data_IF_326253363554
#
_entry.id   IF_326253363554
#
_cell.length_a   1.000
_cell.length_b   1.000
_cell.length_c   1.000
_cell.angle_alpha   90.00
_cell.angle_beta   90.00
_cell.angle_gamma   90.00
#
_symmetry.space_group_name_H-M   'P 1'
#
loop_
_entity.id
_entity.type
_entity.pdbx_description
1 polymer ?
#
# COMPACT_ATOMS: atom_id res chain seq x y z
N UNK A 1 24.28 18.88 28.00
CA UNK A 1 24.43 17.54 27.89
C UNK A 1 23.41 16.40 28.45
N UNK A 2 22.08 16.55 28.23
CA UNK A 2 21.06 15.86 28.82
C UNK A 2 19.51 14.87 27.68
N UNK A 3 19.79 15.59 26.24
CA UNK A 3 18.91 15.04 25.21
C UNK A 3 18.86 13.61 24.51
N UNK A 4 20.90 13.03 24.86
CA UNK A 4 20.40 11.73 23.91
C UNK A 4 20.34 10.56 24.67
N UNK A 5 20.38 11.03 25.96
CA UNK A 5 19.90 9.45 27.09
C UNK A 5 18.84 9.50 26.64
N UNK A 6 17.97 10.48 26.87
CA UNK A 6 16.06 10.29 26.92
C UNK A 6 15.56 9.85 25.40
N UNK A 7 16.47 9.77 24.41
CA UNK A 7 16.37 9.16 23.18
C UNK A 7 16.74 7.75 22.76
N UNK A 8 17.54 7.70 23.79
CA UNK A 8 17.92 5.68 24.15
C UNK A 8 17.51 4.89 25.06
N UNK A 9 17.04 5.79 26.02
CA UNK A 9 16.25 5.06 27.07
C UNK A 9 14.75 5.08 26.52
N UNK A 10 14.26 5.80 25.65
CA UNK A 10 13.23 5.69 25.14
C UNK A 10 12.64 4.27 24.26
N UNK A 11 14.06 4.25 23.24
CA UNK A 11 14.55 2.98 22.17
C UNK A 11 14.78 1.96 22.73
N UNK A 12 15.39 1.67 23.96
CA UNK A 12 15.36 0.57 24.60
C UNK A 12 14.59 0.44 25.31
N UNK A 13 13.27 1.00 26.10
CA UNK A 13 11.93 0.57 26.28
C UNK A 13 11.32 0.15 25.17
N UNK A 14 11.42 0.71 23.71
CA UNK A 14 10.65 0.48 22.86
C UNK A 14 10.54 -1.25 22.58
N UNK A 15 12.45 -1.43 22.50
CA UNK A 15 12.73 -2.69 22.13
C UNK A 15 12.59 -4.05 23.34
N UNK A 16 12.65 -3.51 24.38
CA UNK A 16 11.64 -4.24 25.28
C UNK A 16 10.50 -4.53 25.51
N UNK A 17 9.47 -3.32 24.34
CA UNK A 17 8.08 -3.36 24.69
C UNK A 17 7.27 -2.88 25.67
N UNK A 18 6.19 -2.19 25.04
CA UNK A 18 5.50 -1.23 26.17
C UNK A 18 3.83 -1.67 26.12
N UNK A 19 2.86 -1.89 27.25
CA UNK A 19 1.35 -1.76 26.79
C UNK A 19 0.74 -0.69 26.26
N UNK A 20 0.14 -0.41 25.53
CA UNK A 20 -0.72 1.02 25.08
C UNK A 20 -1.98 0.66 24.86
N UNK A 21 -2.92 1.48 24.51
CA UNK A 21 -4.40 0.93 24.57
C UNK A 21 -5.20 0.52 26.14
N UNK A 22 -4.82 1.45 26.88
CA UNK A 22 -5.73 0.65 28.11
C UNK A 22 -5.07 -0.59 28.41
N UNK A 23 -3.64 -1.02 27.89
CA UNK A 23 -2.94 -2.36 28.28
C UNK A 23 -3.91 -3.57 27.31
N UNK A 24 -4.44 -3.39 26.18
CA UNK A 24 -4.89 -4.43 25.51
C UNK A 24 -4.14 -4.56 24.47
N UNK A 25 -3.30 -3.72 23.87
CA UNK A 25 -2.27 -3.86 23.12
C UNK A 25 -0.69 -3.77 23.39
N UNK A 26 0.28 -4.61 23.03
CA UNK A 26 1.25 -4.42 23.32
C UNK A 26 2.44 -4.44 22.13
N UNK A 27 2.97 -3.20 21.83
CA UNK A 27 4.03 -2.64 21.20
C UNK A 27 5.29 -2.71 21.18
N UNK A 28 6.00 -3.24 20.31
CA UNK A 28 7.90 -3.18 20.39
C UNK A 28 8.41 -2.73 18.98
N UNK A 29 9.49 -2.57 18.63
CA UNK A 29 10.01 -2.45 17.82
C UNK A 29 11.44 -3.73 17.70
N UNK A 30 11.34 -4.32 16.92
CA UNK A 30 12.45 -5.50 16.41
C UNK A 30 13.54 -4.78 16.44
N UNK A 31 14.84 -5.91 16.34
CA UNK A 31 16.39 -5.45 16.11
C UNK A 31 16.43 -4.93 15.16
N UNK A 32 15.56 -5.41 13.90
CA UNK A 32 15.54 -5.31 12.68
C UNK A 32 14.83 -3.65 12.04
N UNK A 33 14.24 -2.85 13.40
CA UNK A 33 13.42 -1.83 13.12
C UNK A 33 12.02 -2.17 12.73
N UNK A 34 11.60 -3.39 12.59
CA UNK A 34 10.07 -3.42 12.29
C UNK A 34 9.26 -3.16 13.46
N UNK A 35 8.17 -2.97 13.56
CA UNK A 35 7.12 -2.95 14.61
C UNK A 35 6.73 -4.07 14.70
N UNK A 36 6.28 -4.69 15.81
CA UNK A 36 5.75 -6.04 16.52
C UNK A 36 4.92 -5.11 17.07
N UNK A 37 3.05 -5.82 16.72
CA UNK A 37 2.20 -5.71 17.88
C UNK A 37 1.47 -6.94 18.41
N UNK A 38 1.41 -7.38 19.70
CA UNK A 38 0.03 -8.26 20.46
C UNK A 38 -0.78 -7.74 20.74
N UNK A 39 -1.61 -8.12 20.46
CA UNK A 39 -3.25 -7.62 20.65
C UNK A 39 -3.71 -8.82 21.87
N UNK A 40 -4.29 -8.24 22.51
CA UNK A 40 -4.86 -8.68 23.95
C UNK A 40 -5.95 -9.50 23.66
N UNK A 41 -6.46 -10.83 23.92
CA UNK A 41 -7.36 -11.75 23.49
C UNK A 41 -8.36 -10.34 24.64
N UNK A 42 -8.90 -10.19 25.20
CA UNK A 42 -9.27 -8.75 25.69
C UNK A 42 -10.38 -8.34 24.32
N UNK A 43 -9.60 -7.63 23.47
CA UNK A 43 -10.37 -6.96 21.79
C UNK A 43 -10.86 -8.06 21.08
N UNK A 44 -11.10 -9.55 21.49
CA UNK A 44 -11.31 -10.47 20.60
C UNK A 44 -13.14 -10.22 21.06
N UNK A 45 -13.92 -10.84 20.03
CA UNK A 45 -14.89 -11.16 20.52
C UNK A 45 -15.78 -12.73 20.03
N UNK A 46 -16.29 -12.97 21.02
CA UNK A 46 -16.25 -14.64 21.11
C UNK A 46 -17.69 -15.18 21.13
N UNK A 47 -18.02 -15.97 20.02
CA UNK A 47 -19.34 -16.03 19.30
C UNK A 47 -20.02 -17.10 20.52
N UNK A 48 -19.48 -17.98 21.74
CA UNK A 48 -19.87 -18.77 22.13
C UNK A 48 -19.58 -18.08 23.61
N UNK A 49 -20.26 -17.65 24.36
CA UNK A 49 -19.56 -16.42 25.72
C UNK A 49 -19.18 -18.18 26.67
N UNK A 50 -19.60 -18.98 26.73
CA UNK A 50 -19.63 -20.22 27.92
C UNK A 50 -18.04 -21.16 27.46
N UNK A 51 -17.39 -20.82 26.58
CA UNK A 51 -16.50 -21.71 25.56
C UNK A 51 -14.97 -20.86 26.27
N UNK A 52 -15.21 -20.15 26.87
CA UNK A 52 -13.83 -19.45 27.93
C UNK A 52 -14.18 -18.70 29.25
N UNK A 53 -12.86 -18.84 29.58
CA UNK A 53 -13.23 -17.86 31.26
C UNK A 53 -11.63 -17.15 31.26
N UNK A 54 -11.67 -16.07 31.76
CA UNK A 54 -10.40 -15.30 31.92
C UNK A 54 -9.48 -15.82 33.29
N UNK A 55 -8.61 -15.77 33.03
CA UNK A 55 -7.27 -16.25 34.19
C UNK A 55 -5.96 -15.91 34.05
N UNK A 56 -5.61 -14.91 35.27
CA UNK A 56 -4.11 -14.23 35.06
C UNK A 56 -3.21 -15.61 34.85
N UNK A 57 -2.25 -14.46 34.02
CA UNK A 57 -1.03 -15.59 33.69
C UNK A 57 -0.11 -15.04 33.54
N UNK A 58 1.27 -15.37 34.81
CA UNK A 58 2.15 -14.69 35.37
C UNK A 58 3.81 -15.06 34.56
N UNK A 59 3.59 -15.81 33.34
CA UNK A 59 4.22 -15.28 32.01
C UNK A 59 3.99 -14.76 30.85
N UNK A 60 2.30 -13.68 30.34
CA UNK A 60 1.98 -13.26 29.74
C UNK A 60 2.13 -11.65 30.10
N UNK A 61 2.45 -11.01 28.64
CA UNK A 61 2.71 -9.82 28.65
C UNK A 61 1.16 -8.84 28.92
N UNK A 62 0.03 -9.97 28.76
CA UNK A 62 -1.09 -9.28 29.16
C UNK A 62 -1.99 -9.94 30.41
N UNK A 63 -2.26 -9.02 31.68
CA UNK A 63 -2.26 -9.16 32.67
C UNK A 63 -3.43 -10.49 32.89
N UNK A 64 -4.48 -10.56 32.22
CA UNK A 64 -5.51 -11.46 31.41
C UNK A 64 -5.50 -11.74 30.27
N UNK A 65 -5.38 -13.51 30.72
CA UNK A 65 -5.82 -14.20 29.20
C UNK A 65 -7.08 -14.94 29.19
N UNK A 66 -7.28 -15.65 27.92
CA UNK A 66 -8.76 -16.02 27.81
C UNK A 66 -7.98 -17.82 28.16
N UNK A 67 -8.87 -18.41 28.55
CA UNK A 67 -8.46 -20.17 28.57
C UNK A 67 -10.00 -20.54 28.12
N UNK A 68 -9.99 -21.32 26.84
CA UNK A 68 -11.04 -22.08 26.17
C UNK A 68 -10.75 -22.94 26.69
N UNK A 69 -12.73 -23.46 27.13
CA UNK A 69 -12.62 -24.70 28.25
C UNK A 69 -13.37 -25.55 26.65
N UNK A 70 -13.89 -24.72 25.61
CA UNK A 70 -14.63 -25.54 24.29
C UNK A 70 -13.81 -25.07 23.43
N UNK A 71 -13.08 -25.91 22.26
CA UNK A 71 -12.69 -25.21 20.77
C UNK A 71 -13.45 -25.73 19.73
N UNK A 72 -14.64 -26.37 19.71
CA UNK A 72 -15.46 -27.26 18.97
C UNK A 72 -15.98 -26.04 18.16
N UNK A 73 -15.77 -25.92 16.88
CA UNK A 73 -16.19 -24.44 16.39
C UNK A 73 -15.79 -22.89 16.77
N UNK A 74 -14.67 -22.63 17.17
CA UNK A 74 -14.07 -21.66 18.01
C UNK A 74 -13.70 -20.98 16.77
N UNK A 75 -15.10 -19.30 16.77
CA UNK A 75 -14.88 -18.82 15.95
C UNK A 75 -14.50 -17.05 16.40
N UNK A 76 -13.17 -16.44 16.34
CA UNK A 76 -13.15 -15.41 16.97
C UNK A 76 -12.94 -14.28 16.49
N UNK A 77 -13.73 -13.14 16.68
CA UNK A 77 -13.60 -11.74 15.74
C UNK A 77 -12.67 -10.66 16.12
N UNK A 78 -11.81 -9.87 15.43
CA UNK A 78 -11.17 -8.82 16.38
C UNK A 78 -11.29 -7.63 14.91
N UNK A 79 -11.66 -6.63 16.20
CA UNK A 79 -12.04 -5.01 15.53
C UNK A 79 -10.37 -4.34 15.96
N UNK A 80 -9.54 -3.99 14.98
CA UNK A 80 -8.65 -3.70 15.31
C UNK A 80 -8.76 -2.06 14.44
N UNK A 81 -7.94 -1.28 15.20
CA UNK A 81 -8.03 0.48 14.53
C UNK A 81 -6.43 0.50 15.04
N UNK A 82 -5.44 0.63 13.29
CA UNK A 82 -4.61 0.97 13.58
C UNK A 82 -3.69 2.52 14.00
N UNK A 83 -3.18 2.40 15.27
CA UNK A 83 -1.83 3.44 15.83
C UNK A 83 -1.07 3.86 14.51
N UNK A 84 -1.36 5.00 14.15
CA UNK A 84 -0.17 5.69 13.21
C UNK A 84 0.17 6.65 14.61
N UNK A 85 1.52 6.21 14.30
CA UNK A 85 2.57 7.06 14.88
C UNK A 85 3.46 7.44 13.70
N UNK A 86 2.99 8.73 13.12
CA UNK A 86 3.30 9.62 12.34
C UNK A 86 4.65 9.96 13.21
N UNK A 87 5.85 9.54 12.14
CA UNK A 87 7.26 10.11 11.92
C UNK A 87 6.90 11.41 11.56
N UNK A 88 7.03 12.30 12.43
CA UNK A 88 7.63 13.78 12.09
C UNK A 88 8.77 13.78 11.71
N UNK A 89 8.49 14.36 9.88
CA UNK A 89 9.46 15.41 9.25
C UNK A 89 8.52 15.93 8.71
N UNK A 90 8.13 16.96 9.68
CA UNK A 90 7.39 18.09 8.63
C UNK A 90 7.90 19.11 7.61
N UNK A 91 8.07 18.28 6.75
CA UNK A 91 8.11 19.09 5.55
C UNK A 91 7.00 19.94 5.19
N UNK A 92 7.14 20.76 5.17
CA UNK A 92 6.13 21.82 4.42
C UNK A 92 5.83 21.58 2.93
N UNK A 93 4.76 20.58 2.67
CA UNK A 93 4.45 20.30 1.37
C UNK A 93 3.20 21.55 0.79
N UNK A 94 3.34 22.16 -0.10
CA UNK A 94 2.14 22.93 -0.86
C UNK A 94 1.46 21.92 -1.47
N UNK A 95 0.44 21.54 -1.12
CA UNK A 95 -0.85 20.81 -1.50
C UNK A 95 -1.24 21.59 -2.18
N UNK A 96 -1.61 21.04 -3.74
CA UNK A 96 -2.55 21.68 -4.39
C UNK A 96 -3.93 20.44 -4.70
N UNK A 97 -4.61 20.53 -4.34
CA UNK A 97 -6.00 19.22 -4.73
C UNK A 97 -7.09 19.31 -6.04
N UNK A 98 -6.79 18.76 -6.76
CA UNK A 98 -7.61 18.87 -8.60
C UNK A 98 -8.25 18.24 -8.99
N UNK A 99 -9.07 17.92 -7.64
CA UNK A 99 -10.18 16.66 -7.31
C UNK A 99 -9.56 15.56 -7.41
N UNK A 100 -9.17 15.45 -8.60
CA UNK A 100 -9.16 13.31 -9.24
C UNK A 100 -7.52 13.30 -9.59
N UNK A 101 -6.35 14.59 -8.95
CA UNK A 101 -5.40 15.09 -9.17
C UNK A 101 -4.81 15.71 -7.91
N UNK A 102 -3.45 15.47 -7.45
CA UNK A 102 -2.86 15.85 -6.36
C UNK A 102 -1.29 16.56 -6.65
N UNK A 103 -0.93 17.51 -6.45
CA UNK A 103 0.23 17.68 -6.73
C UNK A 103 1.29 18.25 -5.44
N UNK A 104 2.15 17.76 -5.20
CA UNK A 104 3.20 18.19 -4.18
C UNK A 104 4.69 18.50 -4.57
N UNK A 105 5.23 19.77 -4.07
CA UNK A 105 6.51 19.93 -4.42
C UNK A 105 7.54 19.85 -2.83
N UNK A 106 8.23 19.49 -2.80
CA UNK A 106 9.47 19.70 -1.68
C UNK A 106 10.20 20.97 -1.82
N UNK A 107 9.84 21.81 -1.73
CA UNK A 107 11.16 22.99 -1.27
C UNK A 107 12.28 22.61 -1.28
N UNK A 108 13.24 22.37 -0.67
CA UNK A 108 14.29 21.96 -0.73
C UNK A 108 15.15 21.40 -1.69
N UNK A 109 14.31 20.15 -2.01
CA UNK A 109 15.15 19.70 -3.28
C UNK A 109 14.05 19.77 -4.89
N UNK A 110 13.23 20.66 -4.64
CA UNK A 110 12.72 20.73 -6.27
C UNK A 110 11.66 20.09 -6.74
N UNK A 111 11.99 19.01 -6.13
CA UNK A 111 11.47 17.38 -6.71
C UNK A 111 10.32 17.38 -6.81
N UNK A 112 9.25 17.15 -7.76
CA UNK A 112 7.61 17.58 -7.66
C UNK A 112 7.17 15.72 -7.86
N UNK A 113 6.48 16.01 -7.08
CA UNK A 113 5.65 14.82 -6.41
C UNK A 113 3.83 14.92 -7.46
N UNK A 114 3.37 14.10 -8.17
CA UNK A 114 2.45 14.07 -8.63
C UNK A 114 1.45 12.63 -8.59
N UNK A 115 -0.11 12.83 -8.23
CA UNK A 115 -0.63 11.76 -8.36
C UNK A 115 -1.99 11.95 -8.92
N UNK A 116 -2.38 10.80 -9.40
CA UNK A 116 -3.73 10.91 -10.07
C UNK A 116 -4.19 9.56 -9.14
N UNK A 117 -5.85 10.01 -9.46
CA UNK A 117 -6.76 8.87 -8.42
C UNK A 117 -6.72 7.78 -9.55
N UNK A 118 -7.56 6.81 -8.94
CA UNK A 118 -7.09 5.42 -9.53
C UNK A 118 -8.66 5.62 -10.64
N UNK A 119 -9.52 6.58 -10.59
CA UNK A 119 -10.86 7.18 -11.86
C UNK A 119 -10.59 7.19 -12.55
N UNK A 120 -9.36 8.95 -12.98
CA UNK A 120 -8.48 9.43 -13.50
C UNK A 120 -7.80 8.37 -14.75
N UNK A 121 -7.09 7.54 -14.07
CA UNK A 121 -5.99 6.78 -14.43
C UNK A 121 -6.88 5.54 -15.71
N UNK A 122 -7.61 4.31 -14.89
CA UNK A 122 -8.28 3.59 -14.95
C UNK A 122 -9.82 3.31 -15.99
N UNK A 123 -10.35 4.74 -15.91
CA UNK A 123 -11.61 4.48 -16.06
C UNK A 123 -12.15 5.48 -17.42
N UNK A 124 -10.72 5.79 -18.42
CA UNK A 124 -10.62 6.15 -19.71
C UNK A 124 -10.47 5.23 -20.62
N UNK A 125 -10.21 3.88 -20.09
CA UNK A 125 -9.98 2.76 -20.54
C UNK A 125 -10.75 1.56 -21.29
N UNK A 126 -12.29 2.39 -21.89
CA UNK A 126 -13.07 2.14 -23.18
C UNK A 126 -13.94 0.78 -22.19
N UNK A 127 -14.15 0.46 -21.29
CA UNK A 127 -14.75 -0.48 -20.87
C UNK A 127 -15.75 -0.77 -19.55
N UNK A 128 -16.61 0.68 -19.34
CA UNK A 128 -17.35 1.52 -18.48
C UNK A 128 -17.89 0.17 -17.30
N UNK A 129 -17.79 -0.96 -17.65
CA UNK A 129 -18.51 -2.03 -16.87
C UNK A 129 -17.69 -3.03 -16.47
N UNK A 130 -16.48 -2.41 -16.01
CA UNK A 130 -15.22 -3.49 -15.69
C UNK A 130 -14.61 -2.83 -14.33
N UNK A 131 -15.18 -1.94 -13.64
CA UNK A 131 -14.81 -1.07 -12.11
C UNK A 131 -15.65 -0.58 -11.33
N UNK A 132 -15.88 -1.41 -10.17
CA UNK A 132 -17.00 -0.68 -8.96
C UNK A 132 -15.68 0.60 -8.17
N UNK A 133 -16.44 1.14 -8.79
CA UNK A 133 -16.35 3.28 -7.57
C UNK A 133 -16.68 2.93 -6.25
N UNK A 134 -15.70 2.39 -5.39
CA UNK A 134 -15.74 2.03 -4.14
C UNK A 134 -15.74 3.98 -3.08
N UNK A 135 -16.50 4.24 -2.21
CA UNK A 135 -15.99 5.28 -1.85
C UNK A 135 -15.36 4.77 -0.70
N UNK A 136 -14.14 5.75 -0.30
CA UNK A 136 -13.12 5.64 0.59
C UNK A 136 -12.56 6.74 1.58
N UNK A 137 -12.40 6.15 2.66
CA UNK A 137 -12.17 7.07 3.68
C UNK A 137 -10.48 6.86 4.27
N UNK A 138 -10.23 6.32 3.41
CA UNK A 138 -8.88 5.43 3.84
C UNK A 138 -7.69 5.57 2.70
N UNK A 139 -8.24 6.74 1.47
CA UNK A 139 -7.46 6.88 0.96
C UNK A 139 -7.52 8.11 0.58
N UNK A 140 -6.70 9.23 -0.47
CA UNK A 140 -6.60 10.44 -0.10
C UNK A 140 -7.54 11.02 -1.02
N UNK A 141 -8.11 9.74 -2.12
CA UNK A 141 -9.17 10.15 -3.07
C UNK A 141 -10.70 9.49 -2.62
N UNK A 142 -11.31 10.42 -2.55
CA UNK A 142 -13.06 9.96 -2.29
C UNK A 142 -13.36 8.78 -2.64
N UNK A 143 -12.84 8.58 -4.29
CA UNK A 143 -13.35 7.24 -4.75
C UNK A 143 -12.02 6.05 -4.89
N UNK A 144 -12.25 4.91 -4.65
CA UNK A 144 -11.00 4.17 -5.04
C UNK A 144 -12.07 2.96 -6.44
N UNK A 145 -11.02 2.42 -6.61
CA UNK A 145 -11.66 1.77 -8.36
C UNK A 145 -11.30 -0.11 -8.00
N UNK A 146 -12.52 -1.20 -7.52
CA UNK A 146 -11.85 -2.32 -7.64
C UNK A 146 -12.16 -3.02 -9.46
N UNK A 147 -11.07 -3.48 -9.85
CA UNK A 147 -11.17 -4.65 -11.09
C UNK A 147 -11.92 -5.50 -10.70
N UNK A 148 -12.97 -5.56 -11.81
CA UNK A 148 -13.87 -6.80 -12.38
C UNK A 148 -12.95 -8.01 -12.59
N UNK A 149 -14.04 -9.03 -12.72
CA UNK A 149 -13.11 -10.29 -13.51
C UNK A 149 -12.55 -9.84 -14.41
N UNK A 150 -11.02 -9.92 -14.52
CA UNK A 150 -10.48 -9.68 -16.72
C UNK A 150 -8.90 -10.16 -16.31
N UNK A 151 -8.77 -10.56 -17.80
CA UNK A 151 -7.25 -11.32 -17.61
C UNK A 151 -6.59 -9.58 -17.77
N UNK A 152 -6.72 -8.66 -18.62
CA UNK A 152 -6.11 -7.72 -18.87
C UNK A 152 -6.92 -6.66 -18.86
N UNK A 153 -6.14 -5.49 -18.14
CA UNK A 153 -6.79 -4.32 -17.77
C UNK A 153 -5.63 -3.30 -18.58
N UNK A 154 -5.94 -2.12 -18.81
CA UNK A 154 -5.06 -0.72 -19.10
C UNK A 154 -5.08 0.27 -17.89
N UNK A 155 -3.82 0.57 -17.61
CA UNK A 155 -3.49 2.13 -17.13
C UNK A 155 -3.36 3.29 -18.09
N UNK A 156 -3.83 3.90 -18.51
CA UNK A 156 -4.28 5.13 -19.15
C UNK A 156 -4.05 6.70 -18.58
N UNK A 157 -3.03 7.53 -18.67
CA UNK A 157 -3.10 9.36 -18.44
C UNK A 157 -2.28 9.27 -19.20
N UNK A 158 -2.15 10.98 -18.61
CA UNK A 158 -1.63 12.11 -19.29
C UNK A 158 -1.50 12.81 -18.47
N UNK A 159 0.08 13.33 -18.28
CA UNK A 159 0.63 14.63 -17.38
C UNK A 159 1.24 15.07 -18.08
N UNK A 160 0.98 16.35 -17.91
CA UNK A 160 1.34 17.66 -18.38
C UNK A 160 2.86 17.72 -18.37
N UNK A 161 3.81 18.44 -19.17
CA UNK A 161 5.41 17.85 -18.72
C UNK A 161 5.89 19.40 -17.30
N UNK A 162 5.16 20.43 -17.53
CA UNK A 162 4.73 21.13 -16.23
C UNK A 162 4.68 20.91 -15.00
N UNK A 163 4.34 19.84 -14.65
CA UNK A 163 3.52 19.38 -13.20
C UNK A 163 5.00 18.69 -12.83
N UNK A 164 6.06 18.03 -13.90
CA UNK A 164 7.45 17.41 -13.78
C UNK A 164 8.44 18.40 -12.99
N UNK A 165 9.40 17.70 -12.93
CA UNK A 165 10.79 18.13 -12.87
C UNK A 165 11.38 18.16 -14.20
N UNK A 166 11.96 19.01 -14.74
CA UNK A 166 12.69 18.65 -15.78
C UNK A 166 14.00 17.74 -15.80
N UNK A 167 14.42 16.75 -16.83
CA UNK A 167 15.48 16.30 -16.97
C UNK A 167 15.25 15.30 -15.78
N UNK A 168 14.39 15.09 -15.18
CA UNK A 168 14.36 14.01 -14.07
C UNK A 168 13.63 12.60 -14.48
N UNK A 169 14.27 11.70 -13.76
CA UNK A 169 14.01 10.42 -13.60
C UNK A 169 12.60 9.76 -12.82
N UNK A 170 11.44 9.65 -13.36
CA UNK A 170 10.48 9.07 -12.94
C UNK A 170 9.66 7.99 -12.39
N UNK A 171 9.86 7.34 -11.35
CA UNK A 171 8.54 5.84 -11.37
C UNK A 171 7.53 6.29 -10.80
N UNK A 172 6.52 5.62 -11.61
CA UNK A 172 5.10 5.70 -11.42
C UNK A 172 4.93 4.14 -10.76
N UNK A 173 4.39 4.22 -9.13
CA UNK A 173 3.61 3.35 -8.52
C UNK A 173 2.37 3.57 -8.35
N UNK A 174 1.62 2.59 -8.87
CA UNK A 174 0.55 1.93 -8.47
C UNK A 174 0.35 1.91 -6.89
N UNK A 175 -0.78 2.36 -6.48
CA UNK A 175 -1.51 1.91 -5.00
C UNK A 175 -2.47 1.46 -4.54
N UNK A 176 -2.64 0.60 -4.31
CA UNK A 176 -3.62 -0.56 -4.14
C UNK A 176 -3.63 -1.06 -2.53
N UNK A 177 -4.96 -2.25 -2.87
CA UNK A 177 -5.19 -3.47 -1.88
C UNK A 177 -5.70 -4.40 -2.65
N UNK A 178 -5.87 -5.42 -1.96
CA UNK A 178 -6.16 -6.68 -2.22
C UNK A 178 -8.10 -7.06 -1.80
N UNK A 179 -8.89 -7.08 -2.21
CA UNK A 179 -10.27 -7.67 -1.54
C UNK A 179 -9.83 -9.04 -1.02
N UNK A 180 -10.41 -9.49 -0.10
CA UNK A 180 -10.53 -10.71 0.10
C UNK A 180 -10.47 -11.92 -0.20
N UNK A 181 -11.69 -11.25 -1.05
CA UNK A 181 -12.02 -12.57 -2.24
C UNK A 181 -11.34 -12.24 -3.21
N UNK A 182 -9.91 -11.72 -3.34
CA UNK A 182 -9.26 -11.71 -4.77
C UNK A 182 -8.57 -13.05 -5.30
N UNK A 183 -9.10 -12.84 -6.47
CA UNK A 183 -8.81 -14.06 -7.47
C UNK A 183 -7.22 -13.83 -8.77
N UNK A 184 -6.41 -14.67 -9.27
CA UNK A 184 -5.89 -14.72 -10.08
C UNK A 184 -4.54 -13.71 -10.45
N UNK A 185 -4.36 -13.34 -8.84
CA UNK A 185 -3.10 -12.32 -8.29
C UNK A 185 -2.12 -12.79 -7.86
N UNK A 186 -1.73 -14.29 -7.52
CA UNK A 186 -0.82 -15.01 -7.33
C UNK A 186 0.64 -15.17 -8.03
N UNK A 187 0.37 -15.18 -8.95
CA UNK A 187 1.11 -14.96 -10.22
C UNK A 187 1.81 -13.91 -10.82
N UNK A 188 2.94 -14.12 -11.64
CA UNK A 188 3.29 -12.65 -11.79
C UNK A 188 2.65 -12.12 -13.34
N UNK A 189 2.41 -10.46 -13.31
CA UNK A 189 2.17 -10.18 -13.79
C UNK A 189 2.94 -9.25 -15.44
N UNK A 190 2.12 -9.30 -16.30
CA UNK A 190 3.33 -8.70 -17.36
C UNK A 190 2.70 -7.70 -17.74
N UNK A 191 3.69 -6.64 -17.60
CA UNK A 191 3.45 -5.16 -18.36
C UNK A 191 4.16 -4.80 -19.13
N UNK A 192 3.07 -4.03 -20.05
CA UNK A 192 3.91 -4.01 -21.25
C UNK A 192 3.19 -2.44 -21.96
N UNK A 193 4.39 -1.53 -22.24
CA UNK A 193 3.93 0.13 -22.67
C UNK A 193 3.42 -0.30 -23.96
N UNK A 194 2.33 0.74 -24.06
CA UNK A 194 1.80 -0.10 -26.05
C UNK A 194 2.38 1.21 -26.78
N UNK A 195 2.53 2.56 -26.36
CA UNK A 195 3.15 3.16 -26.86
C UNK A 195 4.49 3.36 -27.78
N UNK A 196 5.25 2.35 -27.41
CA UNK A 196 6.58 1.77 -27.49
C UNK A 196 6.60 0.70 -28.01
N UNK A 197 6.05 0.77 -29.21
CA UNK A 197 6.03 -0.31 -30.38
C UNK A 197 7.15 -1.03 -30.84
N UNK A 198 8.31 -0.64 -30.82
CA UNK A 198 9.38 -1.26 -30.95
C UNK A 198 10.65 -1.71 -30.11
N UNK A 199 9.62 -0.86 -28.28
CA UNK A 199 10.50 -2.21 -27.57
C UNK A 199 9.90 -3.07 -27.05
N UNK A 200 10.80 -4.28 -26.83
CA UNK A 200 10.23 -5.38 -26.90
C UNK A 200 10.23 -5.75 -25.00
N UNK A 201 10.55 -4.11 -24.43
CA UNK A 201 10.89 -4.79 -23.18
C UNK A 201 9.46 -4.98 -22.32
N UNK A 202 9.45 -6.49 -21.45
CA UNK A 202 7.97 -6.64 -20.52
C UNK A 202 8.55 -6.36 -19.65
N UNK A 203 7.35 -5.73 -18.87
CA UNK A 203 8.21 -5.85 -17.36
C UNK A 203 7.23 -6.94 -16.66
N UNK A 204 7.54 -7.79 -15.51
CA UNK A 204 6.83 -8.38 -14.82
C UNK A 204 7.10 -7.69 -13.34
N UNK A 205 5.85 -7.68 -12.79
CA UNK A 205 5.81 -7.28 -11.45
C UNK A 205 4.29 -8.65 -10.65
N UNK A 206 4.60 -8.08 -9.18
CA UNK A 206 3.72 -8.88 -8.60
C UNK A 206 3.03 -8.25 -7.88
N UNK A 207 1.85 -8.51 -7.52
CA UNK A 207 0.60 -7.68 -6.08
C UNK A 207 0.89 -8.88 -5.07
N UNK A 208 1.21 -9.71 -5.07
CA UNK A 208 1.55 -10.01 -3.88
C UNK A 208 3.12 -10.37 -3.88
N UNK A 209 3.45 -10.46 -2.89
CA UNK A 209 4.88 -11.03 -2.22
C UNK A 209 5.76 -12.32 -2.73
N UNK A 210 6.45 -12.44 -3.59
CA UNK A 210 6.66 -13.82 -4.42
C UNK A 210 7.11 -14.39 -3.43
N UNK A 211 7.33 -15.87 -3.28
CA UNK A 211 7.95 -16.91 -2.57
C UNK A 211 9.41 -16.39 -2.96
N UNK A 212 10.30 -17.20 -2.64
CA UNK A 212 12.25 -16.90 -2.74
C UNK A 212 12.06 -17.75 -3.96
N UNK A 213 11.31 -18.83 -3.88
CA UNK A 213 11.80 -19.79 -5.29
C UNK A 213 11.10 -19.00 -6.46
N UNK A 214 10.42 -17.79 -6.67
CA UNK A 214 10.25 -17.21 -7.67
C UNK A 214 10.32 -15.75 -8.28
N UNK A 215 11.33 -15.12 -7.08
CA UNK A 215 12.42 -14.39 -7.68
C UNK A 215 12.84 -14.43 -9.19
N UNK A 216 12.42 -13.82 -9.59
CA UNK A 216 13.10 -12.92 -10.90
C UNK A 216 13.51 -12.00 -10.43
N UNK A 217 14.65 -11.58 -11.36
CA UNK A 217 15.82 -10.69 -10.67
C UNK A 217 14.74 -8.86 -10.96
N UNK A 218 13.67 -8.84 -10.84
CA UNK A 218 12.70 -8.04 -11.35
C UNK A 218 12.61 -7.37 -9.74
N UNK A 219 13.13 -5.93 -9.46
CA UNK A 219 12.46 -5.13 -8.53
C UNK A 219 11.24 -4.57 -8.59
N UNK A 220 10.08 -5.04 -9.30
CA UNK A 220 9.31 -4.88 -9.17
C UNK A 220 7.99 -5.42 -8.44
N UNK A 221 8.37 -5.82 -7.04
CA UNK A 221 7.61 -6.50 -5.47
C UNK A 221 6.84 -4.96 -5.15
N UNK A 222 5.66 -5.92 -4.64
CA UNK A 222 4.97 -4.88 -3.63
C UNK A 222 5.08 -4.84 -2.34
N UNK A 223 5.16 -3.99 -1.85
CA UNK A 223 5.57 -2.93 -0.50
C UNK A 223 4.56 -2.64 0.52
N UNK A 224 4.65 -2.92 1.47
CA UNK A 224 3.04 -2.40 1.80
C UNK A 224 3.81 -0.99 2.56
N UNK A 225 3.02 0.25 2.89
CA UNK A 225 3.05 1.37 3.39
C UNK A 225 2.51 1.50 4.83
N UNK A 226 3.02 2.23 4.92
CA UNK A 226 2.53 2.91 7.13
C UNK A 226 0.91 3.08 6.65
N UNK A 227 0.56 3.90 5.59
CA UNK A 227 -1.10 3.91 5.40
C UNK A 227 -1.86 2.51 4.80
N UNK A 228 -1.47 1.44 4.72
CA UNK A 228 -1.53 0.08 4.99
C UNK A 228 -1.89 -0.23 3.48
N UNK A 229 -1.50 0.57 2.71
CA UNK A 229 -1.80 0.64 1.14
C UNK A 229 -0.40 -0.33 0.08
N UNK A 230 -0.83 -1.53 -0.56
CA UNK A 230 0.10 -1.79 -1.18
C UNK A 230 0.94 -0.70 -2.15
N UNK A 231 2.55 -0.69 -2.44
CA UNK A 231 2.77 -0.20 -3.68
C UNK A 231 3.34 -0.84 -4.51
N UNK A 232 3.14 -1.20 -6.25
CA UNK A 232 4.61 -1.47 -6.90
C UNK A 232 5.13 -0.82 -8.04
N UNK A 233 6.31 -0.65 -8.09
CA UNK A 233 6.43 0.24 -9.33
C UNK A 233 5.66 -0.29 -11.19
N UNK A 234 5.23 0.55 -11.44
CA UNK A 234 4.43 -0.11 -12.70
C UNK A 234 5.03 -0.01 -14.05
N UNK A 235 6.24 1.39 -13.58
CA UNK A 235 7.01 2.01 -15.02
C UNK A 235 7.68 2.78 -14.39
N UNK A 236 8.68 3.28 -15.43
CA UNK A 236 10.05 4.31 -15.12
C UNK A 236 10.13 5.46 -16.96
N UNK A 237 10.25 6.38 -16.95
CA UNK A 237 10.67 7.59 -17.69
C UNK A 237 11.52 8.67 -17.04
N UNK A 238 12.37 9.17 -17.99
CA UNK A 238 12.59 10.31 -17.92
C UNK A 238 11.55 11.50 -18.57
N UNK A 239 11.48 12.77 -18.08
CA UNK A 239 10.80 13.57 -18.82
C UNK A 239 11.84 14.52 -19.63
N UNK A 240 12.44 14.33 -20.10
CA UNK A 240 13.23 15.23 -21.03
C UNK A 240 13.10 14.15 -22.43
N UNK A 241 12.61 12.64 -22.21
CA UNK A 241 12.76 11.96 -23.24
C UNK A 241 11.18 11.69 -23.96
N UNK A 242 10.26 13.15 -24.19
CA UNK A 242 9.11 12.98 -24.07
C UNK A 242 8.37 14.25 -24.83
N UNK A 243 9.41 14.92 -25.28
CA UNK A 243 8.90 16.47 -26.13
C UNK A 243 8.24 16.63 -27.31
N UNK A 244 7.59 16.24 -27.49
CA UNK A 244 6.78 16.09 -29.30
C UNK A 244 5.08 16.97 -28.55
N UNK A 245 4.46 16.77 -27.35
CA UNK A 245 3.00 17.38 -27.00
C UNK A 245 3.33 17.72 -25.45
N UNK A 246 4.33 18.69 -25.33
CA UNK A 246 4.10 19.29 -24.21
C UNK A 246 3.65 18.08 -22.52
N UNK A 247 3.48 16.87 -23.25
CA UNK A 247 3.04 15.84 -21.67
C UNK A 247 3.72 14.54 -22.01
N UNK A 248 3.49 13.91 -20.59
CA UNK A 248 3.88 12.28 -20.73
C UNK A 248 2.71 11.61 -21.23
N UNK A 249 2.65 10.91 -22.04
CA UNK A 249 1.85 10.11 -21.99
C UNK A 249 2.18 8.86 -21.47
N UNK A 250 1.43 7.66 -20.50
CA UNK A 250 0.96 6.40 -20.48
C UNK A 250 0.12 5.53 -21.22
N UNK A 251 0.12 4.03 -21.56
CA UNK A 251 -0.21 3.30 -21.66
C UNK A 251 0.40 2.44 -21.55
N UNK A 252 0.29 1.71 -20.43
CA UNK A 252 0.27 0.21 -20.06
C UNK A 252 -1.02 -0.78 -19.83
N UNK A 253 -0.35 -1.84 -20.33
CA UNK A 253 -1.38 -3.06 -20.72
C UNK A 253 -0.75 -4.25 -19.63
N UNK A 254 -1.60 -4.39 -18.74
CA UNK A 254 -1.46 -5.24 -17.55
C UNK A 254 -1.79 -6.77 -18.00
N UNK A 255 -1.04 -8.06 -17.98
CA UNK A 255 -1.51 -8.99 -17.90
C UNK A 255 -1.43 -10.46 -17.66
N UNK A 256 -2.64 -10.82 -16.14
CA UNK A 256 -2.24 -11.68 -15.59
C UNK A 256 -1.94 -13.38 -16.84
N UNK A 257 -0.76 -13.95 -15.44
CA UNK A 257 -0.18 -15.64 -16.29
C UNK A 257 -1.10 -16.01 -16.09
N UNK A 258 -1.97 -16.13 -14.70
CA UNK A 258 -2.76 -16.71 -13.67
C UNK A 258 -4.79 -17.36 -14.58
N UNK A 259 -4.63 -16.26 -15.84
CA UNK A 259 -6.04 -16.28 -17.02
C UNK A 259 -6.69 -15.15 -15.59
N UNK A 260 -7.72 -15.13 -15.63
CA UNK A 260 -8.57 -14.02 -14.92
C UNK A 260 -8.21 -13.64 -13.49
N UNK A 261 -7.70 -12.28 -13.46
CA UNK A 261 -8.17 -11.74 -12.41
C UNK A 261 -8.85 -10.88 -11.71
N UNK A 262 -9.19 -10.79 -10.24
CA UNK A 262 -10.37 -9.78 -9.52
C UNK A 262 -10.07 -9.35 -8.21
N UNK A 263 -10.21 -8.21 -8.01
CA UNK A 263 -10.38 -7.72 -6.50
C UNK A 263 -9.07 -7.09 -6.21
N UNK A 264 -8.52 -6.45 -7.55
CA UNK A 264 -7.47 -5.25 -6.79
C UNK A 264 -8.26 -3.95 -6.96
N UNK A 265 -7.85 -3.43 -5.85
CA UNK A 265 -8.61 -2.22 -5.29
C UNK A 265 -7.51 -1.33 -5.39
N UNK A 266 -7.60 -0.50 -6.79
CA UNK A 266 -6.74 0.62 -7.01
C UNK A 266 -6.95 1.62 -6.26
N UNK A 267 -6.11 2.58 -5.78
CA UNK A 267 -6.53 4.24 -4.78
C UNK A 267 -5.83 5.18 -5.64
N UNK A 268 -4.63 5.18 -6.35
CA UNK A 268 -3.74 5.63 -6.87
C UNK A 268 -2.65 5.36 -7.83
N UNK A 269 -2.34 6.05 -8.80
CA UNK A 269 -0.77 6.31 -9.42
C UNK A 269 -0.07 7.48 -8.28
N UNK A 270 1.15 7.52 -7.85
CA UNK A 270 2.06 7.86 -7.65
C UNK A 270 3.20 8.02 -8.39
N UNK A 271 3.74 9.37 -8.91
CA UNK A 271 5.02 9.43 -9.64
C UNK A 271 6.22 10.29 -8.95
N UNK A 272 6.43 9.53 -8.61
CA UNK A 272 8.30 9.68 -7.40
C UNK A 272 9.62 10.23 -8.48
N UNK A 273 10.08 11.00 -8.38
CA UNK A 273 11.49 11.19 -9.26
C UNK A 273 12.34 10.11 -7.63
N UNK A 274 13.54 9.80 -8.71
CA UNK A 274 14.40 8.43 -8.20
C UNK A 274 15.53 9.35 -8.06
#
# INVERSE_FOLDING_TARGET
>A
MSTLSKKEDIYNMLLKGILIQEGNVWFSIGSNGKRDELISARKFSYKNRLSHKWRSATKSRFHKVAEMLDISNLKIQIKIKPLFFVKHEEIKVENYDEGEKSFSENEVSKKKHYMLSAKEALYESSNVKLFDSIPSTQSRFQEVIELARQQVFHIKCKIESQRLSPDTEYACYLVFKLSENCHGLHCPVIVRDVLQRKNKEKGILYFRSPTPCNVNDTNRVPKEREDIWMEVNVWQFNSSNQLRDDCVSINLKLISYEGTMSGLIVSSLEFRSI
#
